data_IF_271669090482
#
_entry.id   IF_271669090482
#
_cell.length_a   1.000
_cell.length_b   1.000
_cell.length_c   1.000
_cell.angle_alpha   90.00
_cell.angle_beta   90.00
_cell.angle_gamma   90.00
#
_symmetry.space_group_name_H-M   'P 1'
#
loop_
_entity.id
_entity.type
_entity.pdbx_description
1 polymer ?
#
# COMPACT_ATOMS: atom_id res chain seq x y z
N UNK A 1 43.00 19.40 -3.32
CA UNK A 1 42.45 17.91 -3.20
C UNK A 1 41.11 18.02 -2.11
N UNK A 2 40.07 18.64 -2.36
CA UNK A 2 38.87 18.86 -1.53
C UNK A 2 38.30 18.04 -2.18
N UNK A 3 37.63 17.18 -1.62
CA UNK A 3 36.98 15.64 -1.70
C UNK A 3 35.19 16.16 -1.76
N UNK A 4 34.57 15.91 -3.26
CA UNK A 4 33.54 15.35 -3.55
C UNK A 4 32.47 14.84 -2.54
N UNK A 5 32.53 14.70 -1.53
CA UNK A 5 31.26 14.58 -0.34
C UNK A 5 29.83 14.73 -1.31
N UNK A 6 29.75 13.74 -2.14
CA UNK A 6 27.70 13.97 -3.05
C UNK A 6 27.24 13.32 -1.30
N UNK A 7 26.33 13.83 -1.26
CA UNK A 7 25.48 13.98 -0.67
C UNK A 7 24.46 12.50 -1.44
N UNK A 8 24.75 11.53 -1.07
CA UNK A 8 23.79 10.89 -1.71
C UNK A 8 22.37 11.02 -1.28
N UNK A 9 21.46 10.69 -2.02
CA UNK A 9 20.25 11.23 -1.44
C UNK A 9 19.55 10.02 -1.14
N UNK A 10 19.39 9.90 0.41
CA UNK A 10 18.94 8.86 1.61
C UNK A 10 17.07 8.98 1.20
N UNK A 11 16.96 7.85 -0.55
CA UNK A 11 16.06 7.41 -0.69
C UNK A 11 15.35 7.01 0.52
N UNK A 12 14.59 7.85 0.54
CA UNK A 12 13.30 7.68 1.36
C UNK A 12 12.47 6.24 2.37
N UNK A 13 13.99 5.60 2.50
CA UNK A 13 13.64 4.08 3.43
C UNK A 13 13.26 4.55 4.86
N UNK A 14 11.71 4.93 5.11
CA UNK A 14 11.32 4.61 6.14
C UNK A 14 11.06 3.42 6.43
N UNK A 15 11.16 3.18 7.12
CA UNK A 15 10.47 1.81 7.93
C UNK A 15 8.96 2.06 7.86
N UNK A 16 8.68 1.49 7.03
CA UNK A 16 7.00 1.23 7.12
C UNK A 16 6.70 0.64 8.63
N UNK A 17 7.03 1.48 9.70
CA UNK A 17 6.66 1.39 11.31
C UNK A 17 5.98 0.27 11.48
N UNK A 18 5.41 -0.28 12.85
CA UNK A 18 4.98 -1.39 13.15
C UNK A 18 3.58 -0.88 13.20
N UNK A 19 3.59 0.90 12.84
CA UNK A 19 2.41 1.35 12.92
C UNK A 19 1.41 1.49 11.60
N UNK A 20 2.03 0.55 10.58
CA UNK A 20 1.34 0.62 9.04
C UNK A 20 0.17 -0.50 9.21
N UNK A 21 0.64 -1.35 9.78
CA UNK A 21 -1.03 -2.68 10.50
C UNK A 21 -1.79 -2.00 11.14
N UNK A 22 -1.74 -0.47 11.57
CA UNK A 22 -2.82 0.10 12.35
C UNK A 22 -3.22 1.74 11.30
N UNK A 23 -2.24 1.35 10.32
CA UNK A 23 -2.74 2.71 9.42
C UNK A 23 -3.92 2.77 8.98
N UNK A 24 -5.08 3.88 9.00
CA UNK A 24 -6.12 4.02 8.06
C UNK A 24 -6.07 3.77 6.51
N UNK A 25 -6.99 2.45 6.33
CA UNK A 25 -6.74 2.25 4.42
C UNK A 25 -8.26 2.18 4.26
N UNK A 26 -8.20 1.97 2.90
CA UNK A 26 -9.95 1.46 2.37
C UNK A 26 -8.87 0.57 0.97
N UNK A 27 -9.92 -0.98 1.16
CA UNK A 27 -9.80 -1.44 0.27
C UNK A 27 -10.91 -1.37 -0.78
N UNK A 28 -10.40 -1.29 -1.93
CA UNK A 28 -11.31 -0.52 -3.44
C UNK A 28 -11.01 -1.33 -4.27
N UNK A 29 -11.16 -1.79 -5.30
CA UNK A 29 -11.97 -2.55 -6.70
C UNK A 29 -10.92 -1.63 -7.40
N UNK A 30 -9.99 -2.21 -8.20
CA UNK A 30 -9.04 -1.59 -8.81
C UNK A 30 -9.65 -0.78 -9.88
N UNK A 31 -10.23 -0.02 -10.19
CA UNK A 31 -10.07 0.74 -11.50
C UNK A 31 -9.93 0.20 -12.65
N UNK A 32 -10.52 -0.17 -13.52
CA UNK A 32 -9.78 -0.65 -15.20
C UNK A 32 -8.18 0.79 -15.11
N UNK A 33 -7.61 0.60 -16.04
CA UNK A 33 -6.39 1.65 -16.32
C UNK A 33 -6.82 2.31 -17.28
N UNK A 34 -7.60 3.30 -16.86
CA UNK A 34 -7.73 4.26 -18.11
C UNK A 34 -6.93 5.26 -17.93
N UNK A 35 -6.25 5.08 -18.71
CA UNK A 35 -4.54 5.72 -19.37
C UNK A 35 -5.16 7.18 -19.13
N UNK A 36 -4.64 7.68 -18.02
CA UNK A 36 -5.02 8.81 -17.78
C UNK A 36 -3.92 9.52 -16.25
N UNK A 37 -3.00 10.10 -16.45
CA UNK A 37 -2.27 11.18 -15.43
C UNK A 37 -2.60 10.56 -13.99
N UNK A 38 -1.53 9.78 -13.88
CA UNK A 38 -0.88 10.04 -12.04
C UNK A 38 -1.48 10.99 -11.33
N UNK A 39 -2.36 10.42 -10.53
CA UNK A 39 -3.04 11.16 -9.07
C UNK A 39 -2.82 10.10 -8.31
N UNK A 40 -1.97 9.93 -7.35
CA UNK A 40 -2.17 9.46 -5.88
C UNK A 40 -3.77 8.98 -5.89
N UNK A 41 -4.16 8.18 -5.82
CA UNK A 41 -5.77 7.65 -5.87
C UNK A 41 -6.12 8.12 -4.67
N UNK A 42 -6.49 9.18 -3.83
CA UNK A 42 -7.37 9.21 -2.71
C UNK A 42 -8.53 7.65 -2.71
N UNK A 43 -8.78 7.42 -1.34
CA UNK A 43 -10.00 6.50 -1.17
C UNK A 43 -11.20 7.27 -1.59
N UNK A 44 -11.60 6.42 -2.72
CA UNK A 44 -13.06 7.22 -3.48
C UNK A 44 -14.13 7.77 -2.08
N UNK A 45 -14.83 8.77 -1.93
CA UNK A 45 -15.44 9.74 -1.06
C UNK A 45 -16.74 8.45 -0.71
N UNK A 46 -16.58 8.08 0.69
CA UNK A 46 -17.45 7.18 1.03
C UNK A 46 -16.94 5.62 1.10
N UNK A 47 -15.52 5.35 1.24
CA UNK A 47 -15.01 4.57 1.20
C UNK A 47 -14.47 4.36 2.64
N UNK A 48 -14.81 3.25 3.65
CA UNK A 48 -14.46 3.03 5.05
C UNK A 48 -13.37 2.62 5.00
N UNK A 49 -12.82 3.60 6.31
CA UNK A 49 -11.42 3.68 6.42
C UNK A 49 -10.80 2.72 7.66
N UNK A 50 -10.47 1.27 7.40
CA UNK A 50 -9.98 1.15 8.79
C UNK A 50 -8.98 0.42 8.56
N UNK A 51 -8.14 -0.23 9.84
CA UNK A 51 -7.08 -0.50 9.58
C UNK A 51 -6.43 -1.46 9.05
N UNK A 52 -5.13 -1.64 7.72
CA UNK A 52 -4.36 -1.84 7.16
C UNK A 52 -4.75 -3.99 7.53
N UNK A 53 -4.58 -4.17 8.61
CA UNK A 53 -4.57 -5.39 9.17
C UNK A 53 -5.85 -6.24 8.74
N UNK A 54 -7.23 -5.37 9.26
CA UNK A 54 -8.18 -6.36 8.93
C UNK A 54 -8.72 -6.30 7.47
N UNK A 55 -8.00 -5.12 6.61
CA UNK A 55 -8.45 -5.18 4.94
C UNK A 55 -7.66 -6.26 4.81
N UNK A 56 -6.37 -6.86 5.26
CA UNK A 56 -5.26 -7.64 4.53
C UNK A 56 -5.64 -8.73 5.11
N UNK A 57 -6.65 -9.17 6.20
CA UNK A 57 -7.30 -10.30 6.34
C UNK A 57 -8.66 -10.80 5.14
N UNK A 58 -9.53 -9.23 4.82
CA UNK A 58 -10.49 -9.54 3.51
C UNK A 58 -9.69 -9.71 2.42
N UNK A 59 -8.72 -9.25 2.04
CA UNK A 59 -7.54 -9.35 1.22
C UNK A 59 -7.50 -10.71 0.72
N UNK A 60 -6.71 -11.10 2.12
CA UNK A 60 -6.66 -12.97 2.39
C UNK A 60 -7.80 -13.99 2.32
N UNK A 61 -8.72 -13.45 2.11
CA UNK A 61 -9.92 -14.21 2.32
C UNK A 61 -10.59 -14.39 0.77
N UNK A 62 -10.20 -13.13 -0.43
CA UNK A 62 -10.68 -13.59 -1.56
C UNK A 62 -9.67 -14.74 -2.21
N UNK A 63 -10.33 -15.31 -3.26
CA UNK A 63 -9.85 -16.12 -4.34
C UNK A 63 -8.48 -15.34 -5.17
N UNK A 64 -7.71 -16.09 -5.45
CA UNK A 64 -6.55 -15.21 -6.28
C UNK A 64 -6.73 -14.23 -7.21
N UNK A 65 -7.76 -14.98 -7.94
CA UNK A 65 -7.79 -14.31 -9.17
C UNK A 65 -8.68 -12.75 -9.28
N UNK A 66 -9.26 -12.97 -8.18
CA UNK A 66 -9.84 -11.33 -7.36
C UNK A 66 -9.34 -10.29 -6.53
N UNK A 67 -8.11 -10.60 -6.12
CA UNK A 67 -6.90 -9.94 -5.74
C UNK A 67 -6.13 -8.94 -6.79
N UNK A 68 -5.93 -9.39 -7.71
CA UNK A 68 -5.57 -8.88 -9.15
C UNK A 68 -6.52 -7.06 -9.48
N UNK A 69 -7.81 -7.98 -8.92
CA UNK A 69 -9.04 -6.83 -9.41
C UNK A 69 -9.14 -5.98 -8.07
N UNK A 70 -8.02 -5.33 -6.69
CA UNK A 70 -8.64 -4.82 -5.75
C UNK A 70 -7.17 -4.56 -5.48
N UNK A 71 -7.39 -2.51 -4.81
CA UNK A 71 -5.88 -2.15 -4.13
C UNK A 71 -6.18 -1.82 -2.73
N UNK A 72 -5.54 -1.58 -1.96
CA UNK A 72 -5.64 -1.01 -1.07
C UNK A 72 -4.90 0.77 -1.14
N UNK A 73 -5.49 1.40 -0.44
CA UNK A 73 -5.54 2.78 -0.20
C UNK A 73 -5.28 3.59 0.71
N UNK A 74 -4.33 4.26 1.67
CA UNK A 74 -3.97 4.60 2.42
C UNK A 74 -4.87 5.95 2.57
N UNK A 75 -4.87 6.35 3.79
CA UNK A 75 -5.42 8.05 4.07
C UNK A 75 -4.66 8.66 3.53
N UNK A 76 -3.15 8.90 3.20
CA UNK A 76 -2.47 9.52 3.14
C UNK A 76 -2.07 10.16 1.40
N UNK A 77 -3.07 8.73 0.75
CA UNK A 77 -3.26 8.84 -0.48
C UNK A 77 -2.25 7.53 -0.81
N UNK A 78 -1.04 6.61 -0.17
CA UNK A 78 -0.53 5.70 -0.63
C UNK A 78 -0.80 4.29 -0.83
N UNK A 79 -1.04 4.14 -2.71
CA UNK A 79 -1.94 3.16 -3.08
C UNK A 79 -0.91 2.08 -3.24
N UNK A 80 -1.55 0.66 -3.27
CA UNK A 80 -0.92 -0.75 -3.18
C UNK A 80 -1.72 -1.22 -3.66
N UNK A 81 -1.47 -2.19 -5.10
CA UNK A 81 -1.86 -3.06 -5.42
C UNK A 81 -1.64 -4.06 -4.99
N UNK A 82 -2.46 -5.89 -6.11
CA UNK A 82 -1.86 -6.70 -5.37
C UNK A 82 -0.68 -7.38 -5.44
N UNK A 83 0.04 -7.06 -6.19
CA UNK A 83 1.78 -7.23 -5.92
C UNK A 83 2.47 -6.57 -4.42
N UNK A 84 1.97 -5.49 -4.68
CA UNK A 84 2.88 -4.67 -3.34
C UNK A 84 2.07 -5.30 -2.14
N UNK A 85 0.60 -5.79 -1.83
CA UNK A 85 0.30 -6.13 -1.16
C UNK A 85 0.44 -7.56 -0.53
N UNK A 86 1.15 -8.13 -1.33
CA UNK A 86 1.83 -9.57 -1.34
C UNK A 86 3.19 -9.51 -0.71
N UNK A 87 3.90 -8.15 -1.63
CA UNK A 87 5.27 -7.86 -0.54
C UNK A 87 5.22 -7.10 0.58
N UNK A 88 4.03 -6.57 1.48
CA UNK A 88 3.81 -6.13 2.25
C UNK A 88 3.10 -7.76 3.43
N UNK A 89 2.44 -8.25 2.80
CA UNK A 89 2.17 -9.77 3.82
C UNK A 89 3.68 -10.15 3.78
N UNK A 90 4.29 -11.04 2.55
CA UNK A 90 5.75 -11.46 3.01
C UNK A 90 6.76 -10.90 4.12
N UNK A 91 6.65 -9.10 4.24
CA UNK A 91 7.30 -8.96 5.94
C UNK A 91 7.54 -9.94 6.74
N UNK A 92 8.54 -10.22 7.45
CA UNK A 92 9.16 -10.41 8.51
C UNK A 92 7.83 -10.20 9.71
N UNK A 93 7.54 -8.96 10.27
CA UNK A 93 6.61 -8.61 10.86
C UNK A 93 5.04 -8.60 10.62
N UNK A 94 4.54 -9.16 9.23
CA UNK A 94 3.68 -9.69 9.24
C UNK A 94 2.78 -10.45 10.08
N UNK A 95 1.25 -9.89 10.74
CA UNK A 95 0.73 -10.09 11.55
C UNK A 95 -0.41 -11.65 10.96
N UNK A 96 0.34 -11.56 9.59
CA UNK A 96 -0.77 -13.07 9.31
C UNK A 96 0.21 -14.19 8.15
N UNK A 97 1.66 -13.93 9.03
CA UNK A 97 3.01 -14.86 9.52
C UNK A 97 2.36 -16.05 9.92
#
# INVERSE_FOLDING_TARGET
MSGAGRREAAKDDRPIDAAIWDARAALVRALPAAGTAERSPLPPKGAELRPLRELLGNYLALPAAARDDVSLILENGQAFRADDIDALLARPDSPFR
#
